data_IF_032801700949
#
_entry.id   IF_032801700949
#
_cell.length_a   1.000
_cell.length_b   1.000
_cell.length_c   1.000
_cell.angle_alpha   90.00
_cell.angle_beta   90.00
_cell.angle_gamma   90.00
#
_symmetry.space_group_name_H-M   'P 1'
#
loop_
_entity.id
_entity.type
_entity.pdbx_description
1 polymer ?
#
# COMPACT_ATOMS: atom_id res chain seq x y z
N UNK A 1 31.20 38.78 -24.46
CA UNK A 1 29.68 39.19 -23.98
C UNK A 1 28.70 38.33 -24.15
N UNK A 2 28.36 37.83 -25.64
CA UNK A 2 27.77 36.96 -26.19
C UNK A 2 27.84 35.35 -25.86
N UNK A 3 29.61 35.01 -25.83
CA UNK A 3 29.32 33.51 -25.41
C UNK A 3 29.13 33.45 -23.88
N UNK A 4 29.39 34.62 -23.17
CA UNK A 4 28.71 33.99 -21.50
C UNK A 4 27.57 34.07 -21.32
N UNK A 5 26.64 34.28 -22.14
CA UNK A 5 25.17 34.66 -22.25
C UNK A 5 24.77 33.65 -22.29
N UNK A 6 25.19 32.92 -23.31
CA UNK A 6 24.59 31.51 -23.71
C UNK A 6 25.53 30.29 -22.83
N UNK A 7 26.72 30.54 -22.67
CA UNK A 7 26.83 29.58 -20.95
C UNK A 7 25.88 29.89 -19.59
N UNK A 8 25.46 30.65 -19.62
CA UNK A 8 25.06 30.95 -18.56
C UNK A 8 23.04 30.57 -18.85
N UNK A 9 23.21 30.35 -20.15
CA UNK A 9 21.46 30.28 -20.62
C UNK A 9 21.77 28.58 -20.47
N UNK A 10 22.45 28.32 -21.23
CA UNK A 10 22.68 26.71 -20.77
C UNK A 10 22.89 25.96 -19.22
N UNK A 11 23.69 26.67 -18.64
CA UNK A 11 23.37 26.47 -16.99
C UNK A 11 22.14 26.31 -16.61
N UNK A 12 21.04 27.50 -16.93
CA UNK A 12 19.69 27.62 -16.35
C UNK A 12 19.03 26.24 -16.64
N UNK A 13 19.01 25.60 -18.21
CA UNK A 13 18.49 24.90 -18.69
C UNK A 13 19.07 23.27 -17.92
N UNK A 14 20.33 23.08 -17.37
CA UNK A 14 20.48 22.17 -16.59
C UNK A 14 19.86 22.06 -15.02
N UNK A 15 19.25 23.00 -14.81
CA UNK A 15 19.19 23.02 -13.27
C UNK A 15 17.14 22.45 -12.88
N UNK A 16 16.70 22.34 -14.17
CA UNK A 16 15.25 22.10 -14.33
C UNK A 16 15.19 20.64 -13.85
N UNK A 17 15.84 19.99 -12.69
CA UNK A 17 15.76 18.91 -12.15
C UNK A 17 14.39 19.09 -11.15
N UNK A 18 13.35 19.17 -11.44
CA UNK A 18 11.61 19.41 -10.64
C UNK A 18 12.04 18.23 -9.76
N UNK A 19 11.89 18.35 -8.22
CA UNK A 19 11.42 17.48 -7.82
C UNK A 19 10.41 16.45 -7.62
N UNK A 20 10.28 15.75 -8.85
CA UNK A 20 8.94 14.73 -8.89
C UNK A 20 8.55 14.27 -7.81
N UNK A 21 7.30 14.58 -7.36
CA UNK A 21 6.61 14.41 -6.40
C UNK A 21 5.43 12.79 -6.92
N UNK A 22 6.19 11.81 -6.33
CA UNK A 22 5.88 10.53 -6.46
C UNK A 22 3.91 10.32 -6.81
N UNK A 23 3.37 10.09 -7.60
CA UNK A 23 1.88 10.26 -7.70
C UNK A 23 1.31 9.09 -6.66
N UNK A 24 1.61 8.53 -6.09
CA UNK A 24 1.46 7.96 -5.13
C UNK A 24 2.40 7.83 -3.76
N UNK A 25 1.70 6.91 -2.95
CA UNK A 25 2.37 6.76 -1.13
C UNK A 25 2.53 5.43 -1.15
N UNK A 26 3.83 4.55 -1.20
CA UNK A 26 4.01 3.25 -1.36
C UNK A 26 4.57 2.78 -0.29
N UNK A 27 4.19 3.30 0.93
CA UNK A 27 5.04 3.26 2.22
C UNK A 27 6.01 3.76 2.24
N UNK A 28 6.65 4.00 3.54
CA UNK A 28 8.17 5.01 3.36
C UNK A 28 9.68 4.40 2.92
N UNK A 29 10.62 4.46 2.44
CA UNK A 29 11.50 4.33 1.38
C UNK A 29 12.58 4.21 2.33
N UNK A 30 13.08 2.94 2.36
CA UNK A 30 14.28 2.63 3.34
C UNK A 30 15.73 1.85 1.86
N UNK A 31 16.76 2.54 2.29
CA UNK A 31 17.47 1.63 1.06
C UNK A 31 17.23 1.64 -0.11
N UNK A 32 16.70 3.00 -0.35
CA UNK A 32 16.50 2.74 -2.18
C UNK A 32 15.15 2.33 -2.75
N UNK A 33 14.54 1.14 -1.91
CA UNK A 33 13.30 0.92 -2.18
C UNK A 33 11.95 1.36 -1.09
N UNK A 34 10.50 0.84 -1.42
CA UNK A 34 9.53 1.32 -0.92
C UNK A 34 9.28 0.40 -0.03
N UNK A 35 8.61 0.53 1.08
CA UNK A 35 8.16 -0.29 2.00
C UNK A 35 7.83 -1.45 1.44
N UNK A 36 6.59 -1.01 0.70
CA UNK A 36 5.63 -1.77 -0.67
C UNK A 36 6.70 -2.63 -1.39
N UNK A 37 7.74 -2.62 -1.92
CA UNK A 37 8.40 -3.10 -2.85
C UNK A 37 9.48 -3.82 -1.90
N UNK A 38 9.93 -3.62 -0.84
CA UNK A 38 10.46 -4.27 0.12
C UNK A 38 9.81 -6.02 1.17
N UNK A 39 9.00 -5.80 1.39
CA UNK A 39 7.63 -6.40 2.11
C UNK A 39 6.82 -7.67 1.05
N UNK A 40 6.36 -6.59 -0.10
CA UNK A 40 5.18 -7.40 -0.90
C UNK A 40 5.92 -7.76 -1.80
N UNK A 41 6.65 -7.76 -3.04
CA UNK A 41 7.56 -7.32 -4.49
C UNK A 41 8.25 -8.86 -3.65
N UNK A 42 9.34 -7.88 -3.21
CA UNK A 42 11.14 -8.61 -2.94
C UNK A 42 10.94 -9.96 -1.99
N UNK A 43 10.41 -9.92 -0.84
CA UNK A 43 10.44 -10.77 -0.26
C UNK A 43 8.58 -12.13 -0.15
N UNK A 44 7.86 -11.44 -1.05
CA UNK A 44 7.11 -12.64 -1.66
C UNK A 44 7.36 -14.29 -1.06
N UNK A 45 8.20 -14.63 -1.68
CA UNK A 45 8.16 -16.26 -1.51
C UNK A 45 9.23 -16.68 -0.05
N UNK A 46 9.51 -15.39 0.79
CA UNK A 46 10.09 -15.81 1.79
C UNK A 46 9.01 -15.05 3.00
N UNK A 47 7.59 -15.49 2.83
CA UNK A 47 6.88 -14.84 4.12
C UNK A 47 6.92 -15.79 5.52
N UNK A 48 7.05 -14.77 6.72
CA UNK A 48 6.76 -15.50 7.97
C UNK A 48 5.87 -15.21 8.67
N UNK A 49 5.31 -15.52 9.70
CA UNK A 49 4.03 -14.75 10.38
C UNK A 49 4.67 -13.78 10.91
N UNK A 50 6.03 -12.94 11.55
CA UNK A 50 6.42 -11.57 11.57
C UNK A 50 6.40 -10.77 10.02
N UNK A 51 6.53 -11.67 8.54
CA UNK A 51 6.53 -10.61 7.70
C UNK A 51 4.91 -10.17 7.33
N UNK A 52 4.34 -10.86 7.61
CA UNK A 52 2.79 -11.20 7.26
C UNK A 52 2.37 -9.77 8.18
N UNK A 53 3.00 -10.08 9.72
CA UNK A 53 1.91 -8.78 10.38
C UNK A 53 2.70 -7.34 9.72
N UNK A 54 3.96 -7.35 9.57
CA UNK A 54 4.27 -6.07 8.71
C UNK A 54 3.78 -5.61 7.45
N UNK A 55 3.21 -6.74 6.92
CA UNK A 55 2.80 -6.34 5.33
C UNK A 55 1.34 -5.93 5.42
N UNK A 56 0.35 -6.36 6.48
CA UNK A 56 -0.72 -5.72 6.99
C UNK A 56 -0.69 -4.62 7.87
N UNK A 57 0.25 -4.61 8.39
CA UNK A 57 0.17 -2.73 9.34
C UNK A 57 0.85 -1.63 7.95
N UNK A 58 1.72 -2.41 6.82
CA UNK A 58 2.16 -1.35 5.72
C UNK A 58 0.55 -1.03 4.70
N UNK A 59 0.40 -2.38 4.47
CA UNK A 59 -1.32 -1.95 3.61
C UNK A 59 -2.04 -1.06 4.63
N UNK A 60 -1.95 -1.28 5.98
CA UNK A 60 -2.87 -0.34 6.54
C UNK A 60 -2.70 1.40 6.58
N UNK A 61 -0.93 1.70 6.75
CA UNK A 61 -0.05 2.75 6.62
C UNK A 61 -0.60 3.39 4.87
N UNK A 62 -0.51 2.73 3.91
CA UNK A 62 -0.81 3.40 2.64
C UNK A 62 -2.22 3.86 2.85
N UNK A 63 -3.14 2.68 3.02
CA UNK A 63 -4.87 3.21 2.54
C UNK A 63 -5.60 3.97 3.51
N UNK A 64 -4.70 3.87 5.62
CA UNK A 64 -5.05 5.38 5.95
C UNK A 64 -4.28 6.86 5.73
N UNK A 65 -3.16 6.48 5.37
CA UNK A 65 -2.51 7.62 5.48
C UNK A 65 -2.00 7.83 3.57
N UNK A 66 -2.67 8.00 2.97
CA UNK A 66 -2.71 8.09 1.54
C UNK A 66 -1.53 9.44 1.06
N UNK A 67 -0.71 9.00 0.33
CA UNK A 67 0.07 10.29 -0.13
C UNK A 67 0.05 10.46 -1.56
N UNK A 68 1.51 11.15 -2.03
CA UNK A 68 1.96 11.52 -3.14
C UNK A 68 0.80 12.91 -3.73
N UNK A 69 1.04 13.07 -5.09
CA UNK A 69 0.13 14.46 -5.74
C UNK A 69 -1.48 13.77 -5.82
N UNK A 70 -1.53 12.07 -5.83
CA UNK A 70 -2.90 12.03 -5.75
C UNK A 70 -3.69 11.81 -4.26
N UNK A 71 -3.36 11.54 -3.34
CA UNK A 71 -3.24 11.74 -2.67
C UNK A 71 -4.83 11.11 -1.92
N UNK A 72 -4.30 9.63 -2.45
CA UNK A 72 -5.44 8.57 -3.01
C UNK A 72 -4.38 7.12 -2.75
N UNK A 73 -5.04 5.62 -2.04
CA UNK A 73 -4.39 4.86 -2.29
C UNK A 73 -3.83 4.08 -3.81
N UNK A 74 -2.77 3.44 -4.14
CA UNK A 74 -2.34 3.63 -5.19
C UNK A 74 -3.26 2.18 -6.01
N UNK A 75 -3.13 2.05 -7.25
CA UNK A 75 -4.14 1.05 -7.74
C UNK A 75 -4.10 -0.62 -7.19
N UNK A 76 -4.28 -1.28 -7.05
CA UNK A 76 -4.99 -2.53 -6.63
C UNK A 76 -4.64 -2.77 -5.28
N UNK A 77 -3.72 -1.76 -4.32
CA UNK A 77 -3.35 -1.61 -3.21
C UNK A 77 -4.64 -2.23 -1.91
N UNK A 78 -5.69 -1.39 -2.19
CA UNK A 78 -7.15 -1.84 -1.42
C UNK A 78 -7.73 -3.04 -1.73
N UNK A 79 -7.66 -3.52 -3.17
CA UNK A 79 -7.76 -4.92 -3.19
C UNK A 79 -6.56 -5.98 -2.41
N UNK A 80 -5.71 -5.65 -2.76
CA UNK A 80 -4.14 -6.78 -2.26
C UNK A 80 -4.70 -6.80 -0.71
N UNK A 81 -4.79 -5.56 0.05
CA UNK A 81 -4.97 -5.32 1.23
C UNK A 81 -6.06 -6.08 1.73
N UNK A 82 -7.33 -5.84 1.26
CA UNK A 82 -8.77 -6.85 1.53
C UNK A 82 -8.68 -8.58 1.12
N UNK A 83 -7.52 -8.74 0.57
CA UNK A 83 -7.58 -9.98 0.09
C UNK A 83 -7.36 -10.67 1.08
N UNK A 84 -5.99 -9.71 1.48
CA UNK A 84 -5.19 -10.64 2.52
C UNK A 84 -5.47 -10.50 4.17
N UNK A 85 -6.83 -9.56 4.45
CA UNK A 85 -7.56 -9.70 5.51
C UNK A 85 -8.71 -10.56 5.24
N UNK A 86 -9.19 -11.33 4.56
CA UNK A 86 -9.89 -12.45 4.32
C UNK A 86 -9.39 -13.83 3.97
N UNK A 87 -7.87 -13.56 3.90
CA UNK A 87 -7.42 -15.24 4.56
C UNK A 87 -7.68 -15.19 5.63
N UNK A 88 -8.53 -16.27 6.55
CA UNK A 88 -8.24 -16.70 7.96
C UNK A 88 -7.53 -16.41 8.71
N UNK A 89 -5.98 -17.61 8.13
CA UNK A 89 -5.25 -18.30 8.99
C UNK A 89 -4.29 -16.35 9.25
N UNK A 90 -4.33 -15.38 8.42
CA UNK A 90 -4.25 -14.30 8.32
C UNK A 90 -4.39 -13.52 10.15
N UNK A 91 -5.49 -13.41 10.17
CA UNK A 91 -6.11 -13.10 11.49
C UNK A 91 -5.72 -13.93 12.75
N UNK A 92 -5.34 -15.12 12.40
CA UNK A 92 -4.81 -15.95 13.61
C UNK A 92 -3.11 -15.71 13.73
N UNK A 93 -2.69 -15.66 12.30
CA UNK A 93 -0.87 -14.73 12.36
C UNK A 93 -0.90 -13.71 13.32
N UNK A 94 -1.60 -13.05 12.88
CA UNK A 94 -1.41 -11.52 13.27
C UNK A 94 -1.76 -11.42 14.91
N UNK A 95 -2.99 -12.07 15.11
CA UNK A 95 -3.17 -12.22 16.78
C UNK A 95 -2.24 -12.50 17.42
N UNK A 96 -1.40 -13.58 17.18
CA UNK A 96 -0.19 -13.83 17.65
C UNK A 96 1.00 -13.37 17.71
N UNK A 97 1.02 -13.60 16.31
CA UNK A 97 2.92 -12.94 16.24
C UNK A 97 3.16 -11.21 15.95
N UNK A 98 1.84 -10.51 15.72
CA UNK A 98 1.65 -9.08 15.77
C UNK A 98 2.71 -8.85 16.95
N UNK A 99 3.28 -7.47 17.45
CA UNK A 99 3.83 -6.86 18.26
C UNK A 99 3.12 -5.86 18.59
N UNK A 100 2.84 -5.32 20.04
CA UNK A 100 2.18 -4.52 21.06
C UNK A 100 1.94 -3.25 19.96
N UNK A 101 2.73 -2.66 19.43
CA UNK A 101 2.60 -1.88 18.66
C UNK A 101 1.99 -1.96 17.23
N UNK A 102 2.49 -2.72 16.70
CA UNK A 102 1.30 -3.60 15.74
C UNK A 102 -0.01 -3.63 15.80
N UNK A 103 -0.27 -4.21 16.64
CA UNK A 103 -2.09 -4.32 17.58
C UNK A 103 -2.91 -2.76 17.61
N UNK A 104 -1.79 -1.86 18.07
CA UNK A 104 -2.50 -0.12 17.94
C UNK A 104 -3.09 0.22 17.12
N UNK A 105 -2.10 -0.27 15.95
CA UNK A 105 -2.28 0.48 14.77
C UNK A 105 -4.13 0.04 14.50
N UNK A 106 -4.76 -0.79 14.77
CA UNK A 106 -6.31 -1.19 14.78
C UNK A 106 -7.03 -1.05 15.97
N UNK A 107 -8.28 -0.79 15.94
CA UNK A 107 -9.01 -0.47 16.76
C UNK A 107 -9.70 -1.85 17.47
N UNK A 108 -10.06 -2.55 16.75
CA UNK A 108 -10.05 -4.28 17.60
C UNK A 108 -9.24 -5.06 17.72
N UNK A 109 -9.41 -5.59 18.85
CA UNK A 109 -8.60 -6.98 18.91
C UNK A 109 -9.11 -7.95 18.61
N UNK A 110 -10.29 -8.34 18.29
CA UNK A 110 -10.90 -9.64 17.67
C UNK A 110 -10.76 -9.35 16.21
N UNK A 111 -9.77 -9.91 15.95
CA UNK A 111 -9.30 -9.77 14.64
C UNK A 111 -9.97 -10.79 13.32
N UNK A 112 -9.97 -12.27 13.84
CA UNK A 112 -10.74 -12.81 13.44
C UNK A 112 -12.27 -12.50 12.85
N UNK A 113 -12.66 -11.22 13.51
CA UNK A 113 -14.22 -11.15 12.63
C UNK A 113 -13.75 -9.62 12.52
N UNK A 114 -13.32 -9.03 12.81
CA UNK A 114 -12.61 -7.86 12.28
C UNK A 114 -11.93 -7.60 10.81
N UNK A 115 -11.26 -8.07 10.85
CA UNK A 115 -10.46 -8.55 9.15
C UNK A 115 -11.55 -8.70 8.18
N UNK A 116 -12.08 -10.10 8.26
CA UNK A 116 -13.22 -10.03 6.88
C UNK A 116 -13.80 -8.68 6.56
N UNK A 117 -14.87 -7.86 7.60
CA UNK A 117 -15.22 -7.05 7.40
C UNK A 117 -14.57 -5.95 6.89
N UNK A 118 -13.36 -5.83 7.06
CA UNK A 118 -12.53 -4.55 6.86
C UNK A 118 -12.08 -4.86 5.67
N UNK A 119 -11.62 -6.10 5.29
CA UNK A 119 -11.53 -6.64 4.09
C UNK A 119 -12.34 -7.00 2.97
N UNK A 120 -13.79 -6.83 2.68
CA UNK A 120 -15.10 -6.60 2.30
C UNK A 120 -14.79 -5.27 1.78
N UNK A 121 -14.67 -4.72 3.04
CA UNK A 121 -14.95 -2.80 2.94
C UNK A 121 -13.56 -2.33 1.87
N UNK A 122 -12.84 -2.77 2.13
CA UNK A 122 -11.12 -2.46 0.93
C UNK A 122 -11.59 -3.11 -0.32
N UNK A 123 -11.66 -4.33 -0.85
CA UNK A 123 -12.17 -4.42 -1.69
C UNK A 123 -13.33 -3.70 -2.77
N UNK A 124 -14.45 -3.02 -2.15
CA UNK A 124 -15.23 -2.70 -2.25
C UNK A 124 -14.91 -0.83 -2.89
N UNK A 125 -13.84 -0.57 -1.49
CA UNK A 125 -13.03 0.38 -1.69
C UNK A 125 -12.07 1.03 -3.53
N UNK A 126 -12.03 -0.58 -3.81
CA UNK A 126 -10.71 -0.33 -4.72
C UNK A 126 -12.20 -0.34 -5.98
N UNK A 127 -12.99 -0.90 -5.91
CA UNK A 127 -13.80 -0.69 -7.02
C UNK A 127 -14.50 1.09 -7.23
N UNK A 128 -14.51 1.59 -6.28
CA UNK A 128 -14.95 2.23 -5.94
C UNK A 128 -14.00 3.63 -7.05
N UNK A 129 -12.72 3.40 -6.17
CA UNK A 129 -11.62 4.43 -6.78
C UNK A 129 -10.78 4.09 -8.20
N UNK A 130 -11.25 2.66 -8.56
CA UNK A 130 -10.75 2.09 -9.70
C UNK A 130 -12.09 1.48 -10.28
N UNK A 131 -13.00 1.89 -11.26
CA UNK A 131 -13.87 1.10 -11.46
C UNK A 131 -13.65 0.36 -12.32
N UNK A 132 -12.25 0.20 -13.25
CA UNK A 132 -12.42 -0.65 -14.23
C UNK A 132 -11.71 -1.60 -13.75
N UNK A 133 -11.62 -1.99 -12.00
CA UNK A 133 -11.00 -3.16 -11.14
C UNK A 133 -12.43 -4.12 -11.44
N UNK A 134 -13.33 -3.30 -11.48
CA UNK A 134 -14.81 -4.04 -10.67
C UNK A 134 -14.79 -5.32 -11.49
N UNK A 135 -14.80 -5.50 -12.97
CA UNK A 135 -14.74 -7.25 -13.60
C UNK A 135 -13.66 -8.43 -13.11
N UNK A 136 -12.66 -7.75 -11.91
CA UNK A 136 -12.10 -8.83 -11.06
C UNK A 136 -12.17 -8.64 -10.38
N UNK A 137 -12.94 -7.45 -9.49
CA UNK A 137 -12.83 -7.45 -7.86
C UNK A 137 -14.16 -7.97 -7.43
N UNK A 138 -15.62 -7.36 -8.51
CA UNK A 138 -16.61 -8.01 -7.80
C UNK A 138 -16.93 -9.41 -7.79
N UNK A 139 -16.05 -10.70 -8.66
CA UNK A 139 -16.43 -11.87 -8.40
C UNK A 139 -15.51 -12.45 -7.49
N UNK A 140 -14.40 -12.04 -6.93
CA UNK A 140 -13.95 -12.46 -5.87
C UNK A 140 -14.90 -12.13 -4.57
N UNK A 141 -15.10 -10.65 -4.30
CA UNK A 141 -16.21 -10.49 -3.68
C UNK A 141 -16.84 -11.44 -3.24
N UNK A 142 -17.58 -11.83 -4.31
CA UNK A 142 -18.70 -12.85 -4.04
C UNK A 142 -18.56 -14.34 -3.58
N UNK A 143 -17.39 -14.66 -3.89
CA UNK A 143 -16.45 -15.86 -3.64
C UNK A 143 -16.42 -16.04 -2.33
N UNK A 144 -15.70 -15.01 -1.88
CA UNK A 144 -14.74 -14.75 -0.42
C UNK A 144 -15.27 -14.53 0.41
N UNK A 145 -16.83 -13.70 0.46
CA UNK A 145 -17.86 -12.93 1.72
C UNK A 145 -19.05 -13.52 1.58
N UNK A 146 -19.01 -14.47 0.87
CA UNK A 146 -21.11 -15.25 1.20
C UNK A 146 -20.76 -16.76 1.70
#
# INVERSE_FOLDING_TARGET
MKKLFVLLLVTFCLTSCGLTSSLYYWGGTQNGATAYENLAYKNYDKQTPESICKLICMYEDIVTYPGGSRNMPPPGICAEYGYMLLIPENAEIFAKYATSMQKRTFASTEYATFFPVKGKELMLKEIELYPESAKFIAPLIERLCN
#
